data_IF_959847018295
#
_entry.id   IF_959847018295
#
_cell.length_a   1.000
_cell.length_b   1.000
_cell.length_c   1.000
_cell.angle_alpha   90.00
_cell.angle_beta   90.00
_cell.angle_gamma   90.00
#
_symmetry.space_group_name_H-M   'P 1'
#
loop_
_entity.id
_entity.type
_entity.pdbx_description
1 polymer ?
#
# COMPACT_ATOMS: atom_id res chain seq x y z
N UNK A 1 -9.22 0.57 7.06
CA UNK A 1 -9.55 0.99 6.16
C UNK A 1 -10.43 -0.04 4.75
N UNK A 2 -11.45 0.64 4.06
CA UNK A 2 -11.96 -0.03 3.13
C UNK A 2 -12.76 1.05 2.39
N UNK A 3 -12.29 0.93 1.20
CA UNK A 3 -12.90 1.58 0.17
C UNK A 3 -14.34 1.19 -0.18
N UNK A 4 -15.36 2.62 0.00
CA UNK A 4 -16.62 2.79 -0.31
C UNK A 4 -17.06 2.33 -1.46
N UNK A 5 -16.48 2.25 -2.54
CA UNK A 5 -17.06 2.07 -4.24
C UNK A 5 -17.74 0.43 -4.09
N UNK A 6 -17.55 -0.63 -3.48
CA UNK A 6 -18.58 -2.04 -3.02
C UNK A 6 -17.35 -2.58 -4.05
N UNK A 7 -15.97 -2.30 -4.41
CA UNK A 7 -15.31 -3.20 -5.19
C UNK A 7 -15.24 -4.44 -3.98
N UNK A 8 -14.95 -4.51 -2.72
CA UNK A 8 -14.09 -4.95 -1.80
C UNK A 8 -14.97 -5.98 -1.08
N UNK A 9 -14.75 -7.49 -0.91
CA UNK A 9 -16.09 -8.34 -0.06
C UNK A 9 -15.44 -8.05 1.39
N UNK A 10 -17.07 -7.38 1.62
CA UNK A 10 -16.89 -7.03 3.31
C UNK A 10 -16.94 -8.16 4.70
N UNK A 11 -17.43 -9.26 3.63
CA UNK A 11 -16.90 -10.72 4.38
C UNK A 11 -15.64 -10.76 4.77
N UNK A 12 -14.37 -10.45 4.36
CA UNK A 12 -12.82 -10.32 4.49
C UNK A 12 -12.75 -9.67 5.86
N UNK A 13 -13.72 -8.57 6.31
CA UNK A 13 -13.03 -8.03 7.16
C UNK A 13 -12.91 -8.87 8.31
N UNK A 14 -13.87 -9.80 9.02
CA UNK A 14 -13.42 -10.64 10.42
C UNK A 14 -11.79 -11.13 10.18
N UNK A 15 -11.51 -11.96 8.96
CA UNK A 15 -10.47 -12.72 8.65
C UNK A 15 -8.97 -11.10 8.28
N UNK A 16 -9.16 -10.09 8.35
CA UNK A 16 -8.27 -9.09 8.09
C UNK A 16 -7.93 -8.78 9.59
N UNK A 17 -9.43 -8.47 10.50
CA UNK A 17 -9.42 -7.61 11.97
C UNK A 17 -8.70 -9.14 12.80
N UNK A 18 -8.58 -10.56 12.40
CA UNK A 18 -7.95 -12.07 13.38
C UNK A 18 -6.45 -11.47 13.16
N UNK A 19 -5.85 -11.24 11.62
CA UNK A 19 -4.35 -11.31 11.67
C UNK A 19 -3.83 -9.96 11.86
N UNK A 20 -4.57 -8.83 12.07
CA UNK A 20 -4.33 -7.69 12.86
C UNK A 20 -4.25 -7.73 14.40
N UNK A 21 -4.97 -8.95 15.10
CA UNK A 21 -5.11 -9.27 16.26
C UNK A 21 -4.27 -10.13 16.43
N UNK A 22 -3.54 -10.56 15.96
CA UNK A 22 -2.38 -11.86 15.94
C UNK A 22 -0.93 -11.02 15.58
N UNK A 23 -1.02 -10.16 15.23
CA UNK A 23 0.35 -9.24 14.31
C UNK A 23 -0.27 -7.80 14.74
N UNK A 24 -0.40 -7.42 16.05
CA UNK A 24 -0.95 -5.68 16.26
C UNK A 24 0.07 -4.60 15.71
N UNK A 25 1.57 -5.10 15.22
CA UNK A 25 2.36 -4.21 14.92
C UNK A 25 2.63 -4.30 13.27
N UNK A 26 1.71 -5.02 12.95
CA UNK A 26 1.82 -5.47 11.35
C UNK A 26 0.67 -4.55 10.91
N UNK A 27 1.31 -4.05 9.39
CA UNK A 27 -0.08 -3.35 8.27
C UNK A 27 -0.42 -4.36 7.79
N UNK A 28 -1.33 -4.97 7.41
CA UNK A 28 -2.32 -5.93 7.29
C UNK A 28 -2.76 -5.64 5.90
N UNK A 29 -2.45 -5.49 4.43
CA UNK A 29 -2.81 -5.23 3.20
C UNK A 29 -3.60 -6.09 2.41
N UNK A 30 -4.43 -5.88 1.97
CA UNK A 30 -5.14 -6.52 1.09
C UNK A 30 -4.37 -6.70 -0.62
N UNK A 31 -4.19 -8.32 -0.92
CA UNK A 31 -3.39 -8.33 -1.99
C UNK A 31 -4.72 -8.52 -2.74
N UNK A 32 -5.54 -7.76 -4.16
CA UNK A 32 -6.63 -8.28 -4.99
C UNK A 32 -6.16 -9.46 -5.91
N UNK A 33 -7.38 -10.25 -5.81
CA UNK A 33 -7.77 -11.73 -6.47
C UNK A 33 -8.54 -11.00 -7.38
N UNK A 34 -7.71 -10.85 -8.85
CA UNK A 34 -8.85 -10.35 -9.72
C UNK A 34 -9.59 -11.50 -10.77
N UNK A 35 -11.07 -10.95 -10.80
CA UNK A 35 -11.54 -11.62 -11.82
C UNK A 35 -11.32 -11.11 -13.29
N UNK A 36 -12.41 -11.49 -14.16
CA UNK A 36 -11.92 -11.43 -15.96
C UNK A 36 -12.60 -9.97 -16.08
N UNK A 37 -13.23 -9.47 -14.98
CA UNK A 37 -13.96 -7.83 -15.09
C UNK A 37 -12.81 -6.99 -15.29
N UNK A 38 -11.78 -7.13 -14.87
CA UNK A 38 -10.56 -6.25 -14.56
C UNK A 38 -10.06 -5.26 -16.24
N UNK A 39 -10.33 -4.24 -16.47
CA UNK A 39 -9.87 -3.57 -17.85
C UNK A 39 -7.93 -3.52 -17.86
N UNK A 40 -7.60 -4.13 -18.79
CA UNK A 40 -6.00 -4.02 -18.77
C UNK A 40 -5.48 -3.12 -18.55
N UNK A 41 -6.10 -1.76 -18.80
CA UNK A 41 -5.25 -0.64 -18.86
C UNK A 41 -5.06 -0.10 -17.40
N UNK A 42 -6.50 -0.82 -16.74
CA UNK A 42 -5.97 -0.49 -14.97
C UNK A 42 -4.65 -1.19 -14.60
N UNK A 43 -4.94 -2.77 -14.95
CA UNK A 43 -3.94 -3.13 -14.64
C UNK A 43 -2.56 -3.15 -14.77
N UNK A 44 -2.12 -2.12 -16.31
CA UNK A 44 -0.56 -2.09 -16.72
C UNK A 44 -0.35 -0.74 -15.72
N UNK A 45 -1.66 0.24 -15.36
CA UNK A 45 -1.65 1.39 -14.59
C UNK A 45 -0.86 0.95 -13.30
N UNK A 46 -1.42 -0.51 -12.58
CA UNK A 46 -1.20 -1.15 -11.70
C UNK A 46 -0.06 -1.36 -11.23
N UNK A 47 0.34 -2.31 -12.11
CA UNK A 47 1.70 -2.98 -12.18
C UNK A 47 3.08 -1.62 -12.44
N UNK A 48 2.62 -0.58 -12.82
CA UNK A 48 3.61 0.57 -13.13
C UNK A 48 3.72 1.03 -11.48
N UNK A 49 2.99 1.28 -10.63
CA UNK A 49 2.48 1.76 -9.20
C UNK A 49 3.59 0.84 -8.92
N UNK A 50 3.09 -0.85 -9.13
CA UNK A 50 3.86 -1.49 -7.44
C UNK A 50 5.51 -1.44 -8.11
N UNK A 51 5.89 -1.50 -9.54
CA UNK A 51 7.34 -1.31 -9.58
C UNK A 51 8.23 -0.40 -9.08
N UNK A 52 7.43 1.05 -9.37
CA UNK A 52 8.17 2.22 -8.34
C UNK A 52 8.05 1.86 -6.91
N UNK A 53 6.61 1.33 -5.97
CA UNK A 53 7.27 0.77 -4.65
C UNK A 53 7.95 0.18 -4.78
N UNK A 54 8.06 -1.15 -5.08
CA UNK A 54 9.21 -1.75 -5.05
C UNK A 54 10.84 -1.43 -5.28
N UNK A 55 10.98 -0.37 -5.87
CA UNK A 55 11.96 0.33 -6.02
C UNK A 55 12.38 1.39 -4.90
N UNK A 56 11.13 2.11 -4.38
CA UNK A 56 11.00 2.63 -3.85
C UNK A 56 11.43 2.40 -1.92
N UNK A 57 11.45 0.79 -2.06
CA UNK A 57 11.32 -0.03 -0.41
C UNK A 57 12.46 -0.95 -0.60
N UNK A 58 13.35 -0.80 -2.35
CA UNK A 58 14.06 -1.65 -2.47
C UNK A 58 13.17 -3.44 -1.48
N UNK A 59 12.05 -3.46 -1.70
CA UNK A 59 11.52 -4.54 -1.45
C UNK A 59 10.32 -5.23 -1.96
N UNK A 60 10.22 -6.65 -1.65
CA UNK A 60 8.77 -7.25 -2.77
C UNK A 60 7.66 -7.32 -1.83
N UNK A 61 8.44 -6.66 -0.48
CA UNK A 61 7.07 -7.22 1.01
C UNK A 61 5.81 -6.88 0.48
N UNK A 62 5.41 -5.44 -0.22
CA UNK A 62 4.33 -4.79 -1.07
C UNK A 62 3.76 -5.34 -1.81
N UNK A 63 3.05 -6.36 -1.10
CA UNK A 63 2.61 -7.11 -2.82
C UNK A 63 1.55 -6.02 -3.58
N UNK A 64 0.71 -5.47 -3.54
CA UNK A 64 -0.23 -4.23 -3.81
C UNK A 64 -0.16 -3.09 -2.78
N UNK A 65 0.23 -1.67 -3.52
CA UNK A 65 0.19 -0.56 -2.44
C UNK A 65 -1.33 0.51 -3.57
N UNK A 66 -1.82 -0.54 -3.82
CA UNK A 66 -3.24 0.64 -4.22
C UNK A 66 -4.58 0.15 -4.08
N UNK A 67 -4.48 -1.17 -3.23
CA UNK A 67 -5.47 -1.77 -2.61
C UNK A 67 -6.12 -1.05 -1.16
N UNK A 68 -7.47 -0.13 -1.33
CA UNK A 68 -7.98 0.23 -0.46
C UNK A 68 -8.43 -0.23 0.74
N UNK A 69 -8.24 -1.95 0.69
CA UNK A 69 -8.19 -2.82 2.58
C UNK A 69 -7.39 -2.88 2.56
N UNK A 70 -7.32 -2.65 4.15
CA UNK A 70 -6.06 -2.41 5.16
C UNK A 70 -6.58 -2.25 6.52
N UNK A 71 -5.79 -2.75 6.94
CA UNK A 71 -5.22 -2.74 8.73
C UNK A 71 -4.20 -2.05 9.35
N UNK A 72 -4.70 -0.80 10.04
CA UNK A 72 -2.91 -0.26 9.90
C UNK A 72 -3.29 -0.09 11.74
N UNK A 73 -1.62 -0.64 12.16
CA UNK A 73 -1.55 0.14 13.61
C UNK A 73 -1.54 1.05 14.09
N UNK A 74 -2.74 1.63 14.74
CA UNK A 74 -2.36 3.05 14.86
C UNK A 74 -1.40 3.92 15.39
N UNK A 75 -0.98 3.18 16.57
CA UNK A 75 -0.08 3.99 17.21
C UNK A 75 1.07 4.60 16.16
N UNK A 76 1.83 3.76 15.08
CA UNK A 76 2.47 3.85 14.51
C UNK A 76 2.35 4.64 12.91
N UNK A 77 1.12 4.55 12.69
CA UNK A 77 0.26 4.88 11.42
C UNK A 77 0.18 6.78 12.40
N UNK A 78 -0.72 6.99 13.14
CA UNK A 78 -0.65 8.39 13.61
C UNK A 78 1.07 9.18 14.04
N UNK A 79 1.70 8.67 14.23
CA UNK A 79 2.96 9.06 14.73
C UNK A 79 3.72 8.95 13.67
N UNK A 80 3.53 8.68 12.22
CA UNK A 80 3.94 8.62 11.10
C UNK A 80 3.25 9.86 10.37
N UNK A 81 2.03 10.42 10.46
CA UNK A 81 1.32 11.15 9.86
C UNK A 81 1.27 12.64 11.50
N UNK A 82 1.73 13.11 12.22
CA UNK A 82 2.34 13.76 12.91
C UNK A 82 3.98 14.36 12.68
N UNK A 83 4.42 13.09 11.91
CA UNK A 83 5.77 13.52 11.62
C UNK A 83 6.28 14.07 9.99
N UNK A 84 5.23 13.69 9.55
CA UNK A 84 5.07 13.36 7.78
C UNK A 84 4.38 13.92 7.02
N UNK A 85 4.39 14.97 6.01
CA UNK A 85 2.97 15.27 5.34
C UNK A 85 3.25 14.20 4.40
N UNK A 86 1.57 13.97 4.16
CA UNK A 86 1.52 12.71 3.30
C UNK A 86 0.74 12.96 2.17
N UNK A 87 0.10 12.67 0.98
CA UNK A 87 -0.89 12.56 -0.08
C UNK A 87 -2.28 12.71 0.65
N UNK A 88 -3.21 13.26 0.06
CA UNK A 88 -4.61 13.13 0.77
C UNK A 88 -5.35 12.75 -0.26
N UNK A 89 -4.95 11.94 -1.33
CA UNK A 89 -6.00 11.53 -2.21
C UNK A 89 -5.49 10.29 -2.63
N UNK A 90 -5.65 10.24 -4.05
CA UNK A 90 -4.92 8.82 -4.59
C UNK A 90 -3.24 8.31 -4.37
N UNK A 91 -2.92 9.39 -4.12
CA UNK A 91 -1.18 9.34 -3.42
C UNK A 91 -1.19 8.64 -1.88
N UNK A 92 -2.00 8.78 -1.16
CA UNK A 92 -2.19 8.65 0.56
C UNK A 92 -1.90 7.13 0.54
N UNK A 93 -2.39 6.37 0.29
CA UNK A 93 -2.45 4.79 0.08
C UNK A 93 -0.95 4.29 -0.46
N UNK A 94 -0.31 4.74 -1.31
CA UNK A 94 0.73 4.23 -1.33
C UNK A 94 1.92 5.15 -0.52
N UNK A 95 1.72 6.08 -0.35
CA UNK A 95 2.69 7.13 0.59
C UNK A 95 3.29 6.75 2.04
N UNK A 96 1.71 6.21 2.11
CA UNK A 96 1.41 5.98 3.76
C UNK A 96 2.29 4.22 4.32
N UNK A 97 1.47 3.20 3.11
CA UNK A 97 2.26 2.13 3.19
C UNK A 97 3.82 1.92 3.00
N UNK A 98 4.36 2.98 2.22
CA UNK A 98 5.33 2.62 1.85
C UNK A 98 6.40 3.43 3.11
N UNK A 99 5.92 3.94 3.55
CA UNK A 99 6.37 5.28 4.69
C UNK A 99 6.69 3.97 6.39
N UNK A 100 5.26 3.49 6.36
CA UNK A 100 5.40 2.52 7.20
C UNK A 100 6.19 1.08 6.79
N UNK A 101 6.60 0.93 5.93
CA UNK A 101 7.62 0.11 5.83
C UNK A 101 9.26 0.27 5.68
N UNK A 102 9.21 1.99 5.86
CA UNK A 102 10.50 2.43 5.85
C UNK A 102 10.85 2.69 8.01
N UNK A 103 9.51 2.73 8.12
CA UNK A 103 9.36 2.55 9.48
C UNK A 103 9.82 0.94 10.61
N UNK A 104 10.09 0.26 9.24
CA UNK A 104 10.12 -1.17 9.88
C UNK A 104 9.28 -1.57 10.64
N UNK A 105 7.78 -1.65 9.38
CA UNK A 105 6.25 -2.11 10.09
C UNK A 105 6.36 -3.09 9.32
N UNK A 106 6.49 -4.52 9.70
CA UNK A 106 5.60 -5.86 8.89
C UNK A 106 4.71 -5.72 8.08
N UNK A 107 4.42 -5.63 6.55
CA UNK A 107 3.47 -5.76 5.86
C UNK A 107 2.87 -7.07 5.78
N UNK A 108 2.54 -7.83 5.96
CA UNK A 108 1.76 -8.83 5.61
C UNK A 108 0.11 -8.92 5.01
N UNK A 109 0.13 -9.16 3.53
CA UNK A 109 -0.47 -9.41 2.17
C UNK A 109 -1.40 -10.50 2.38
N UNK A 110 -2.56 -10.30 2.83
CA UNK A 110 -3.92 -11.14 2.76
C UNK A 110 -4.69 -10.70 1.39
N UNK A 111 -4.78 -12.45 0.66
CA UNK A 111 -5.07 -11.99 -0.58
C UNK A 111 -7.19 -11.75 -0.12
N UNK A 112 -7.78 -11.16 -1.13
CA UNK A 112 -8.97 -10.55 -1.18
C UNK A 112 -9.43 -10.35 -2.65
N UNK A 113 -10.96 -10.41 -2.15
CA UNK A 113 -11.62 -10.70 -4.03
C UNK A 113 -12.13 -9.33 -4.32
N UNK A 114 -11.68 -8.65 -5.60
CA UNK A 114 -11.96 -7.20 -5.98
C UNK A 114 -12.97 -7.44 -7.02
N UNK A 115 -13.78 -6.85 -7.44
CA UNK A 115 -14.95 -7.27 -8.65
C UNK A 115 -15.47 -5.49 -8.91
N UNK A 116 -15.06 -5.46 -10.11
CA UNK A 116 -15.58 -4.17 -10.54
C UNK A 116 -16.40 -4.31 -10.99
N UNK A 117 -17.62 -3.43 -10.56
CA UNK A 117 -18.96 -3.12 -10.92
C UNK A 117 -18.89 -2.39 -12.27
N UNK A 118 -19.60 -2.84 -13.00
CA UNK A 118 -20.00 -2.00 -14.69
C UNK A 118 -20.06 -0.82 -15.05
N UNK A 119 -21.09 -0.59 -13.43
CA UNK A 119 -21.81 1.03 -13.46
C UNK A 119 -21.01 1.95 -12.59
N UNK A 120 -19.12 1.17 -12.49
CA UNK A 120 -18.61 2.17 -11.23
C UNK A 120 -18.09 3.52 -11.56
N UNK A 121 -18.39 4.41 -11.07
CA UNK A 121 -18.23 5.85 -11.31
C UNK A 121 -16.56 6.05 -10.95
N UNK A 122 -15.56 6.42 -12.09
CA UNK A 122 -14.02 6.96 -11.33
C UNK A 122 -13.82 8.37 -11.11
N UNK A 123 -13.88 8.37 -10.03
CA UNK A 123 -13.15 9.56 -9.57
C UNK A 123 -11.67 10.23 -10.09
N UNK A 124 -11.03 8.97 -10.36
CA UNK A 124 -9.54 9.72 -11.02
C UNK A 124 -9.64 10.91 -11.91
N UNK A 125 -8.83 12.09 -11.59
CA UNK A 125 -8.37 12.61 -12.54
C UNK A 125 -7.15 12.77 -13.31
N UNK A 126 -7.53 12.12 -14.75
CA UNK A 126 -5.78 11.42 -15.57
C UNK A 126 -4.91 12.36 -15.37
N UNK A 127 -5.19 13.72 -15.69
CA UNK A 127 -3.95 14.67 -15.34
C UNK A 127 -3.48 14.99 -14.20
N UNK A 128 -4.30 15.34 -13.17
CA UNK A 128 -4.03 15.69 -11.53
C UNK A 128 -3.53 14.84 -10.96
N UNK A 129 -4.37 13.49 -11.02
CA UNK A 129 -3.96 12.62 -10.25
C UNK A 129 -2.38 11.94 -10.80
N UNK A 130 -2.25 11.75 -12.28
CA UNK A 130 -0.77 10.95 -12.57
C UNK A 130 0.34 12.34 -12.22
N UNK A 131 0.19 13.35 -12.18
CA UNK A 131 1.10 14.63 -11.58
C UNK A 131 1.37 14.30 -10.61
N UNK A 132 0.17 14.40 -9.20
CA UNK A 132 0.44 13.75 -8.02
C UNK A 132 1.22 12.59 -7.37
N UNK A 133 0.94 11.80 -8.32
CA UNK A 133 1.38 10.55 -8.46
C UNK A 133 3.05 10.32 -8.71
N UNK A 134 3.41 10.46 -9.60
CA UNK A 134 4.72 11.04 -10.23
C UNK A 134 5.63 11.94 -9.28
N UNK A 135 4.84 12.75 -8.36
CA UNK A 135 5.36 14.09 -7.81
C UNK A 135 5.48 12.87 -6.60
N UNK A 136 4.53 12.06 -6.08
CA UNK A 136 5.13 11.22 -5.01
C UNK A 136 5.87 10.35 -5.04
N UNK A 137 6.34 9.76 -5.76
CA UNK A 137 7.07 8.60 -6.65
C UNK A 137 8.12 9.28 -6.65
N UNK A 138 8.74 10.26 -7.00
CA UNK A 138 9.79 11.11 -7.26
C UNK A 138 10.15 11.38 -5.59
N UNK A 139 9.27 12.14 -5.03
CA UNK A 139 9.76 12.26 -3.27
C UNK A 139 10.01 11.37 -2.49
N UNK A 140 9.54 10.13 -2.78
CA UNK A 140 9.61 8.43 -2.35
C UNK A 140 10.90 8.21 -2.43
N UNK A 141 11.11 8.61 -3.97
CA UNK A 141 12.57 7.93 -4.69
C UNK A 141 13.85 8.38 -3.52
N UNK A 142 13.68 9.82 -4.14
CA UNK A 142 14.62 10.34 -2.57
C UNK A 142 15.08 10.59 -1.46
N UNK A 143 14.17 10.24 -0.70
CA UNK A 143 13.49 9.32 0.73
C UNK A 143 14.34 7.87 0.34
N UNK A 144 14.23 7.33 -0.59
CA UNK A 144 14.65 5.82 -0.19
C UNK A 144 15.99 6.22 -0.26
N UNK A 145 16.25 6.91 -1.48
CA UNK A 145 18.01 7.15 -2.13
C UNK A 145 18.98 7.30 -0.40
N UNK A 146 18.02 8.44 0.74
CA UNK A 146 18.97 8.99 1.76
C UNK A 146 18.16 7.32 2.59
N UNK A 147 17.39 7.10 2.68
CA UNK A 147 17.53 5.49 3.73
C UNK A 147 18.04 4.60 2.60
N UNK A 148 18.60 4.28 1.79
CA UNK A 148 19.36 3.36 1.89
C UNK A 148 20.19 2.08 2.12
N UNK A 149 21.25 2.83 2.69
CA UNK A 149 22.11 1.76 3.64
C UNK A 149 21.10 1.38 4.69
N UNK A 150 19.97 1.97 5.23
CA UNK A 150 19.41 1.39 6.32
C UNK A 150 18.92 -0.18 6.15
N UNK A 151 18.08 0.75 4.66
CA UNK A 151 17.21 -0.50 4.14
C UNK A 151 17.79 -1.78 3.52
N UNK A 152 19.22 -1.74 3.31
CA UNK A 152 19.87 -2.83 2.54
C UNK A 152 20.43 -3.15 3.61
N UNK A 153 20.49 -2.98 5.18
CA UNK A 153 21.53 -2.89 6.03
C UNK A 153 19.83 -4.25 6.66
N UNK A 154 18.94 -4.15 6.88
CA UNK A 154 17.83 -4.41 7.71
C UNK A 154 17.25 -6.09 6.56
N UNK A 155 17.88 -6.13 5.13
CA UNK A 155 17.94 -7.24 4.41
C UNK A 155 18.90 -8.57 4.53
N UNK A 156 19.67 -7.69 4.40
CA UNK A 156 21.20 -8.62 5.18
C UNK A 156 21.31 -9.04 6.24
N UNK A 157 20.67 -8.00 7.83
CA UNK A 157 20.92 -8.56 8.90
C UNK A 157 19.44 -8.87 9.06
N UNK A 158 18.55 -10.09 8.93
CA UNK A 158 17.34 -10.22 9.46
C UNK A 158 17.73 -10.15 10.63
N UNK A 159 16.93 -9.49 11.32
CA UNK A 159 17.22 -9.40 13.11
C UNK A 159 16.70 -10.78 13.39
N UNK A 160 17.12 -11.90 13.90
CA UNK A 160 16.99 -12.77 15.08
C UNK A 160 15.60 -12.36 15.88
N UNK A 161 14.51 -12.58 15.31
CA UNK A 161 12.99 -12.18 15.36
C UNK A 161 13.16 -13.82 16.97
N UNK A 162 13.30 -13.40 17.76
CA UNK A 162 13.33 -14.42 19.15
C UNK A 162 11.53 -14.13 19.66
#
# INVERSE_FOLDING_TARGET
QIDADGQHDADDVPRFLAEAQAHPDAVINGRPLYDESVPMGRLIGRYATHVWVWINTLSLDIADSMCGFRVYPLAATIALLDRERVGLRMDFDVEVIVRLHWSGLEIRNLPTRVTYPLDGVSHFQLWRDNVRISMMHARLFFGMLWRSPRLLARRLLPAVRG
#
